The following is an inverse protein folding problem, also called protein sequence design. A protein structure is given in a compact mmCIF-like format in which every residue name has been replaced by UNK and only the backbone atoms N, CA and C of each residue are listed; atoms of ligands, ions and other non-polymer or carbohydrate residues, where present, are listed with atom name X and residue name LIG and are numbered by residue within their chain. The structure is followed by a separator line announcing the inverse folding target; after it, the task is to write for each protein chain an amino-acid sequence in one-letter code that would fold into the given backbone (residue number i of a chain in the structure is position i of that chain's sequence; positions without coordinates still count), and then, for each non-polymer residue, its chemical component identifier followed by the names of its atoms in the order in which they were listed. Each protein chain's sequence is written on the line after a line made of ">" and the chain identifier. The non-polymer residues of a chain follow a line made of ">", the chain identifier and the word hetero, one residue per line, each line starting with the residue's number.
data_IF_586156873575
#
_entry.id   IF_586156873575
#
_cell.length_a   1.000
_cell.length_b   1.000
_cell.length_c   1.000
_cell.angle_alpha   90.00
_cell.angle_beta   90.00
_cell.angle_gamma   90.00
#
_symmetry.space_group_name_H-M   'P 1'
#
loop_
_entity.id
_entity.type
_entity.pdbx_description
1 polymer ?
#
# COMPACT_ATOMS: atom_id res chain seq x y z
N UNK A 1 -23.53 -48.37 -1.52
CA UNK A 1 -22.27 -47.28 -1.58
C UNK A 1 -21.81 -47.00 -0.54
N UNK A 2 -20.77 -47.58 0.36
CA UNK A 2 -20.00 -47.25 1.32
C UNK A 2 -19.10 -45.89 1.24
N UNK A 3 -19.92 -44.61 1.75
CA UNK A 3 -18.96 -43.56 2.18
C UNK A 3 -17.50 -43.33 2.44
N UNK A 4 -16.36 -43.44 1.99
CA UNK A 4 -15.25 -43.64 2.77
C UNK A 4 -15.01 -42.08 3.12
N UNK A 5 -15.55 -42.35 4.50
CA UNK A 5 -15.40 -40.91 5.44
C UNK A 5 -14.16 -40.41 6.12
N UNK A 6 -13.07 -41.11 5.20
CA UNK A 6 -11.57 -41.08 5.61
C UNK A 6 -11.05 -39.96 4.62
N UNK A 7 -11.53 -40.13 3.56
CA UNK A 7 -11.79 -39.51 2.80
C UNK A 7 -12.28 -37.80 2.97
N UNK A 8 -13.21 -37.67 3.11
CA UNK A 8 -14.07 -36.66 3.41
C UNK A 8 -13.15 -36.30 4.54
N UNK A 9 -12.79 -36.60 6.26
CA UNK A 9 -12.09 -36.16 6.98
C UNK A 9 -10.73 -34.96 6.56
N UNK A 10 -10.16 -36.09 5.82
CA UNK A 10 -8.76 -35.28 4.43
C UNK A 10 -9.27 -34.50 3.60
N UNK A 11 -10.66 -34.13 2.74
CA UNK A 11 -10.84 -32.75 2.59
C UNK A 11 -10.94 -31.44 3.36
N UNK A 12 -12.04 -32.28 4.30
CA UNK A 12 -12.06 -31.10 5.11
C UNK A 12 -10.80 -31.09 6.17
N UNK A 13 -9.53 -31.50 6.58
CA UNK A 13 -8.29 -31.21 6.84
C UNK A 13 -7.54 -29.58 6.06
N UNK A 14 -7.59 -30.52 5.00
CA UNK A 14 -7.16 -29.27 3.58
C UNK A 14 -7.92 -28.12 3.83
N UNK A 15 -9.36 -27.90 3.91
CA UNK A 15 -9.61 -26.38 3.70
C UNK A 15 -9.45 -25.31 5.30
N UNK A 16 -8.94 -25.81 6.30
CA UNK A 16 -9.05 -25.46 6.96
C UNK A 16 -7.29 -24.70 7.00
N UNK A 17 -6.80 -24.85 5.93
CA UNK A 17 -5.40 -24.34 5.39
C UNK A 17 -5.45 -22.98 4.25
N UNK A 18 -6.87 -22.40 4.20
CA UNK A 18 -6.95 -21.51 2.95
C UNK A 18 -6.64 -19.93 3.10
N UNK A 19 -6.44 -19.53 4.73
CA UNK A 19 -6.69 -18.44 5.70
C UNK A 19 -5.11 -17.59 5.46
N UNK A 20 -4.16 -18.18 4.17
CA UNK A 20 -3.29 -17.49 4.33
C UNK A 20 -2.88 -15.82 3.39
N UNK A 21 -3.80 -15.10 2.34
CA UNK A 21 -3.90 -14.04 1.86
C UNK A 21 -4.01 -13.03 2.82
N UNK A 22 -4.41 -13.35 3.79
CA UNK A 22 -5.17 -12.38 4.75
C UNK A 22 -4.60 -11.25 4.97
N UNK A 23 -2.95 -12.28 5.77
CA UNK A 23 -2.08 -11.28 6.60
C UNK A 23 -1.12 -10.53 5.90
N UNK A 24 -0.97 -10.89 4.40
CA UNK A 24 0.39 -9.77 3.64
C UNK A 24 -0.51 -8.69 3.14
N UNK A 25 -1.82 -8.87 2.85
CA UNK A 25 -2.70 -7.90 2.02
C UNK A 25 -3.01 -6.81 3.47
N UNK A 26 -3.10 -7.38 4.42
CA UNK A 26 -3.38 -6.55 5.53
C UNK A 26 -2.08 -5.00 6.04
N UNK A 27 -0.57 -6.14 5.85
CA UNK A 27 0.33 -5.20 5.85
C UNK A 27 0.37 -4.50 5.26
N UNK A 28 0.01 -4.69 3.71
CA UNK A 28 0.07 -3.82 2.40
C UNK A 28 -0.56 -2.22 2.81
N UNK A 29 -2.17 -2.70 2.89
CA UNK A 29 -3.13 -2.13 3.12
C UNK A 29 -2.44 -0.46 4.38
N UNK A 30 -1.95 -1.22 5.23
CA UNK A 30 -1.73 -0.39 6.19
C UNK A 30 -0.04 0.33 5.88
N UNK A 31 0.69 -0.35 5.23
CA UNK A 31 1.34 0.51 4.78
C UNK A 31 1.42 1.22 3.83
N UNK A 32 0.58 1.23 3.13
CA UNK A 32 -0.23 2.24 1.86
C UNK A 32 -0.92 3.65 2.74
N UNK A 33 -1.84 2.99 3.95
CA UNK A 33 -2.31 3.81 4.35
C UNK A 33 -1.16 5.11 5.38
N UNK A 34 -0.65 4.35 5.64
CA UNK A 34 0.85 5.55 6.49
C UNK A 34 1.49 5.70 5.39
N UNK A 35 1.39 5.62 4.45
CA UNK A 35 2.13 6.63 2.80
C UNK A 35 1.44 7.65 2.50
N UNK A 36 0.27 7.78 2.87
CA UNK A 36 -0.92 8.77 2.33
C UNK A 36 -1.22 9.55 3.33
N UNK A 37 -1.35 9.09 4.65
CA UNK A 37 -1.17 10.14 5.30
C UNK A 37 0.62 11.06 5.55
N UNK A 38 1.51 10.52 5.28
CA UNK A 38 2.89 11.13 5.02
C UNK A 38 3.10 11.59 4.16
N UNK A 39 1.66 11.24 2.74
CA UNK A 39 1.79 12.42 1.33
C UNK A 39 1.26 13.96 1.76
N UNK A 40 0.44 13.75 2.76
CA UNK A 40 -0.87 15.05 3.40
C UNK A 40 0.21 15.66 4.49
N UNK A 41 0.66 14.98 5.25
CA UNK A 41 1.12 15.51 6.62
C UNK A 41 2.89 15.02 6.40
N UNK A 42 3.95 15.83 5.79
CA UNK A 42 5.38 15.29 5.45
C UNK A 42 6.31 14.80 6.42
N UNK A 43 6.49 13.34 7.15
CA UNK A 43 7.51 13.02 7.70
C UNK A 43 8.20 12.43 7.14
N UNK A 44 9.71 12.85 7.31
CA UNK A 44 10.68 12.70 6.57
C UNK A 44 10.92 11.25 6.75
N UNK A 45 11.17 10.82 8.23
CA UNK A 45 11.78 9.23 8.65
C UNK A 45 10.53 8.57 8.26
N UNK A 46 10.00 8.75 8.28
CA UNK A 46 8.70 7.86 7.90
C UNK A 46 8.77 7.70 6.17
N UNK A 47 8.66 8.59 5.44
CA UNK A 47 8.57 8.56 3.94
C UNK A 47 9.90 7.76 3.86
N UNK A 48 11.59 7.89 4.16
CA UNK A 48 12.26 7.19 4.17
C UNK A 48 11.95 5.50 4.05
N UNK A 49 11.45 5.37 5.27
CA UNK A 49 10.85 4.05 5.67
C UNK A 49 9.61 3.21 4.73
N UNK A 50 9.15 3.87 4.09
CA UNK A 50 7.92 3.19 3.03
C UNK A 50 8.84 3.29 1.77
N UNK A 51 9.30 4.45 1.09
CA UNK A 51 10.17 4.92 -0.27
C UNK A 51 10.85 3.45 -0.38
N UNK A 52 11.32 3.03 -1.78
CA UNK A 52 12.04 1.64 -1.95
C UNK A 52 12.89 2.91 -2.27
N UNK A 53 14.24 2.53 -1.82
CA UNK A 53 15.68 2.53 -2.42
C UNK A 53 15.63 2.61 -4.15
N UNK A 54 14.61 2.08 -4.44
CA UNK A 54 14.45 1.86 -6.28
C UNK A 54 13.28 2.39 -6.84
N UNK A 55 13.09 3.37 -5.78
CA UNK A 55 11.45 4.22 -6.84
C UNK A 55 12.58 5.23 -7.91
N UNK A 56 11.37 5.04 -8.64
CA UNK A 56 11.20 6.29 -9.74
C UNK A 56 9.43 6.90 -10.13
N UNK A 57 9.43 7.72 -9.41
CA UNK A 57 7.88 8.06 -9.55
C UNK A 57 7.76 9.42 -10.85
N UNK A 58 7.13 8.73 -11.52
CA UNK A 58 7.06 9.08 -12.98
C UNK A 58 5.65 10.33 -13.43
N UNK A 59 5.77 11.68 -13.38
CA UNK A 59 4.71 13.12 -13.75
C UNK A 59 4.71 12.42 -15.34
N UNK A 60 3.16 13.59 -15.45
CA UNK A 60 3.07 13.38 -16.64
C UNK A 60 3.37 14.15 -18.00
N UNK A 61 3.93 15.26 -16.99
CA UNK A 61 4.97 15.76 -17.53
C UNK A 61 6.88 15.08 -18.08
N UNK A 62 6.79 14.01 -18.06
CA UNK A 62 8.45 13.15 -18.25
C UNK A 62 9.06 13.83 -17.08
N UNK A 63 9.07 14.08 -16.21
CA UNK A 63 9.94 14.58 -14.57
C UNK A 63 9.86 13.16 -14.19
N UNK A 64 11.10 12.42 -13.56
CA UNK A 64 11.44 11.57 -13.03
C UNK A 64 11.89 11.77 -11.88
N UNK A 65 11.51 11.41 -10.32
CA UNK A 65 12.48 11.87 -9.06
C UNK A 65 12.16 10.11 -8.53
N UNK A 66 13.46 10.11 -8.70
CA UNK A 66 14.10 9.29 -7.44
C UNK A 66 13.08 9.25 -5.83
N UNK A 67 14.30 8.84 -5.01
CA UNK A 67 13.22 8.58 -3.22
C UNK A 67 14.08 9.62 -2.79
N UNK A 68 15.02 10.53 -3.46
CA UNK A 68 15.31 12.09 -2.53
C UNK A 68 14.20 13.06 -2.84
N UNK A 69 14.48 13.23 -3.80
CA UNK A 69 13.68 13.82 -4.83
C UNK A 69 12.12 13.61 -4.72
N UNK A 70 11.65 12.54 -4.39
CA UNK A 70 10.27 12.60 -3.77
C UNK A 70 10.08 12.56 -2.63
N UNK A 71 10.88 12.74 -1.54
CA UNK A 71 10.85 12.73 -0.13
C UNK A 71 10.94 14.49 -0.35
N UNK A 72 11.79 14.57 -0.96
CA UNK A 72 11.91 16.42 -1.37
C UNK A 72 10.62 17.33 -1.87
N UNK A 73 10.57 16.97 -2.73
CA UNK A 73 9.35 17.44 -3.11
C UNK A 73 7.93 17.41 -2.33
N UNK A 74 7.93 16.27 -1.31
CA UNK A 74 6.56 16.73 -0.05
C UNK A 74 6.91 17.22 1.05
N UNK A 75 8.30 17.41 1.52
CA UNK A 75 8.65 17.69 3.14
C UNK A 75 8.69 19.23 2.88
N UNK A 76 9.42 19.65 1.18
CA UNK A 76 9.32 21.37 0.99
C UNK A 76 8.45 21.99 0.81
N UNK A 77 7.09 21.04 0.59
CA UNK A 77 5.95 21.53 0.33
C UNK A 77 5.88 22.10 -1.61
N UNK A 78 6.86 21.47 -2.10
CA UNK A 78 6.13 21.30 -3.69
C UNK A 78 5.58 21.03 -4.47
N UNK A 79 5.30 19.67 -3.46
CA UNK A 79 3.98 18.49 -4.10
C UNK A 79 3.50 18.62 -2.48
N UNK A 80 2.13 19.37 -2.74
CA UNK A 80 1.30 19.52 -1.60
C UNK A 80 -0.23 18.76 -1.94
N UNK A 81 -0.26 17.42 -0.60
CA UNK A 81 -1.39 16.81 -1.03
C UNK A 81 -2.06 17.19 -0.52
N UNK A 82 -3.30 18.29 -0.41
CA UNK A 82 -4.60 18.33 0.49
C UNK A 82 -5.79 17.55 0.93
N UNK A 83 -5.56 16.72 0.25
CA UNK A 83 -6.58 15.25 0.24
C UNK A 83 -6.04 14.59 -0.62
N UNK A 84 -6.05 13.17 -0.12
CA UNK A 84 -5.41 11.77 -0.70
C UNK A 84 -6.57 11.10 -0.23
N UNK A 85 -8.15 10.84 -0.75
CA UNK A 85 -8.43 9.97 -0.42
C UNK A 85 -9.05 9.03 -1.28
N UNK A 86 -9.02 7.47 -0.82
CA UNK A 86 -9.71 6.58 -2.10
C UNK A 86 -10.70 6.27 -3.09
N UNK A 87 -11.39 7.19 -3.22
CA UNK A 87 -12.27 7.46 -3.63
C UNK A 87 -12.39 9.75 -4.07
N UNK A 88 -12.66 9.43 -5.53
CA UNK A 88 -12.38 10.61 -6.01
C UNK A 88 -13.04 12.00 -5.53
N UNK A 89 -12.55 12.80 -5.06
CA UNK A 89 -13.32 13.76 -5.22
C UNK A 89 -11.91 15.62 -5.65
N UNK A 90 -12.75 16.02 -6.39
CA UNK A 90 -12.16 17.30 -6.68
C UNK A 90 -12.50 18.15 -5.54
N UNK A 91 -11.50 19.28 -5.52
CA UNK A 91 -11.66 20.17 -4.79
C UNK A 91 -12.74 20.91 -3.74
N UNK A 92 -12.81 21.23 -2.81
CA UNK A 92 -13.28 22.50 -2.65
C UNK A 92 -12.67 23.68 -2.00
N UNK A 93 -13.27 24.16 -2.90
CA UNK A 93 -12.88 26.13 -2.54
C UNK A 93 -12.61 26.55 -1.30
#
# INVERSE_FOLDING_TARGET
>A
MRINYLFLICLMALSLSATAQSRDEKLVAESVERLRKAMIDPDRTTLDKLASVKLSYGHSSGKIEDKAGFIEALVSGQSDFINIFGLIAFNRN
#
